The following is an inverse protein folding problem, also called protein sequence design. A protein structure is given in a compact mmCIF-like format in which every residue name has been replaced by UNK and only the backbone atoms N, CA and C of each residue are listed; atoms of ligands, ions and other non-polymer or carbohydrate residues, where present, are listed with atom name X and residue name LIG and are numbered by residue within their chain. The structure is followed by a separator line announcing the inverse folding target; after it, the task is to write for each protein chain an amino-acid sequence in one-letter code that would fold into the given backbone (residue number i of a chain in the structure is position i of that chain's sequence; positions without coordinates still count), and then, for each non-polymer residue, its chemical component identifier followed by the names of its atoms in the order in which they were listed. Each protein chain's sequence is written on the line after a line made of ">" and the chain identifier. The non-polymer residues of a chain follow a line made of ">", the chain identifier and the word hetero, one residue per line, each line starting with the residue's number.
data_IF_638872594109
#
_entry.id   IF_638872594109
#
_cell.length_a   1.000
_cell.length_b   1.000
_cell.length_c   1.000
_cell.angle_alpha   90.00
_cell.angle_beta   90.00
_cell.angle_gamma   90.00
#
_symmetry.space_group_name_H-M   'P 1'
#
loop_
_entity.id
_entity.type
_entity.pdbx_description
1 polymer ?
#
# COMPACT_ATOMS: atom_id res chain seq x y z
N UNK A 1 -1.78 -6.12 9.18
CA UNK A 1 -2.79 -6.72 9.15
C UNK A 1 -3.84 -5.52 9.78
N UNK A 2 -4.66 -5.01 9.15
CA UNK A 2 -5.85 -4.44 9.85
C UNK A 2 -7.20 -5.88 9.77
N UNK A 3 -7.51 -5.47 11.15
CA UNK A 3 -8.67 -7.17 11.45
C UNK A 3 -9.54 -6.77 10.89
N UNK A 4 -10.24 -8.25 10.23
CA UNK A 4 -11.18 -8.61 9.39
C UNK A 4 -11.98 -8.25 9.97
N UNK A 5 -12.55 -7.54 11.45
CA UNK A 5 -13.61 -7.78 11.87
C UNK A 5 -14.12 -9.11 12.27
N UNK A 6 -15.37 -9.36 12.67
CA UNK A 6 -15.71 -10.68 13.47
C UNK A 6 -17.00 -10.43 12.11
N UNK A 7 -17.43 -9.80 11.43
CA UNK A 7 -18.46 -9.79 10.35
C UNK A 7 -18.38 -11.03 9.53
N UNK A 8 -17.71 -11.79 9.00
CA UNK A 8 -17.83 -13.24 8.20
C UNK A 8 -18.77 -13.87 9.27
N UNK A 9 -18.11 -13.49 11.03
CA UNK A 9 -18.57 -14.78 11.76
C UNK A 9 -20.30 -14.52 12.36
N UNK A 10 -20.43 -12.99 12.73
CA UNK A 10 -21.58 -12.60 12.82
C UNK A 10 -22.94 -13.04 12.00
N UNK A 11 -23.49 -13.81 13.21
CA UNK A 11 -25.11 -14.53 12.47
C UNK A 11 -25.90 -13.11 12.19
N UNK A 12 -26.15 -11.77 12.83
CA UNK A 12 -26.84 -10.46 12.46
C UNK A 12 -26.04 -9.36 13.15
N UNK A 13 -26.27 -8.62 12.52
CA UNK A 13 -25.74 -7.51 12.51
C UNK A 13 -26.76 -6.46 13.95
N UNK A 14 -26.15 -6.25 14.93
CA UNK A 14 -27.01 -5.42 16.01
C UNK A 14 -27.44 -4.28 15.82
N UNK A 15 -28.62 -3.88 16.18
CA UNK A 15 -28.92 -2.58 15.78
C UNK A 15 -27.77 -0.84 16.91
N UNK A 16 -27.64 -0.34 16.27
CA UNK A 16 -26.85 0.77 16.59
C UNK A 16 -25.13 0.29 16.40
N UNK A 17 -25.08 -0.60 15.35
CA UNK A 17 -23.66 -0.86 14.96
C UNK A 17 -22.77 0.72 14.50
N UNK A 18 -21.42 0.64 15.01
CA UNK A 18 -20.96 1.97 15.02
C UNK A 18 -20.03 2.15 13.11
N UNK A 19 -20.60 3.14 12.31
CA UNK A 19 -19.65 3.29 11.58
C UNK A 19 -18.62 2.79 11.40
N UNK A 20 -18.71 2.06 9.90
CA UNK A 20 -16.84 1.02 9.04
C UNK A 20 -16.46 1.74 8.55
N UNK A 21 -15.08 1.86 8.40
CA UNK A 21 -14.32 1.90 7.35
C UNK A 21 -13.20 0.97 6.94
N UNK A 22 -13.63 0.83 5.47
CA UNK A 22 -12.58 -0.55 5.32
C UNK A 22 -11.74 0.53 4.86
N UNK A 23 -10.39 -0.27 4.67
CA UNK A 23 -8.87 0.49 4.33
C UNK A 23 -8.14 -1.20 3.67
N UNK A 24 -7.82 -1.21 2.10
CA UNK A 24 -7.36 -2.26 1.85
C UNK A 24 -6.85 -2.23 0.47
N UNK A 25 -5.67 -3.44 -0.31
CA UNK A 25 -5.35 -3.02 -0.96
C UNK A 25 -6.43 -3.83 -2.11
N UNK A 26 -6.80 -3.59 -3.51
CA UNK A 26 -7.91 -4.15 -4.20
C UNK A 26 -6.91 -5.20 -5.19
N UNK A 27 -5.53 -5.35 -5.28
CA UNK A 27 -4.99 -6.06 -5.84
C UNK A 27 -4.93 -7.63 -5.05
N UNK A 28 -5.72 -7.40 -4.05
CA UNK A 28 -5.68 -8.95 -3.30
C UNK A 28 -6.99 -8.59 -3.35
N UNK A 29 -7.65 -9.69 -4.40
CA UNK A 29 -8.49 -10.04 -5.35
C UNK A 29 -9.39 -10.42 -4.02
N UNK A 30 -8.99 -11.74 -3.16
CA UNK A 30 -10.09 -12.51 -2.28
C UNK A 30 -10.01 -11.54 -1.07
N UNK A 31 -9.28 -10.52 -0.63
CA UNK A 31 -9.46 -9.48 0.18
C UNK A 31 -10.52 -8.66 0.08
N UNK A 32 -10.32 -8.24 -1.38
CA UNK A 32 -11.03 -7.08 -2.15
C UNK A 32 -12.81 -7.86 -1.87
N UNK A 33 -13.16 -8.91 -2.40
CA UNK A 33 -14.18 -9.84 -2.09
C UNK A 33 -14.86 -10.03 -1.10
N UNK A 34 -14.62 -10.47 -0.14
CA UNK A 34 -14.41 -10.27 1.34
C UNK A 34 -15.12 -8.80 2.00
N UNK A 35 -14.07 -8.15 1.73
CA UNK A 35 -14.66 -6.66 2.00
C UNK A 35 -15.84 -5.98 1.21
N UNK A 36 -16.29 -6.09 0.24
CA UNK A 36 -17.25 -5.87 -0.73
C UNK A 36 -18.81 -6.55 0.20
N UNK A 37 -18.41 -8.12 -0.16
CA UNK A 37 -19.44 -8.57 0.64
C UNK A 37 -19.90 -8.18 2.07
N UNK A 38 -18.57 -7.87 3.33
CA UNK A 38 -18.83 -7.09 4.37
C UNK A 38 -19.25 -5.57 4.56
N UNK A 39 -19.10 -4.90 3.25
CA UNK A 39 -20.08 -3.54 3.15
C UNK A 39 -21.38 -3.91 2.62
N UNK A 40 -21.33 -5.00 2.01
CA UNK A 40 -23.18 -4.88 1.12
C UNK A 40 -23.86 -5.37 2.33
N UNK A 41 -23.06 -6.34 3.73
CA UNK A 41 -24.35 -6.65 4.85
C UNK A 41 -24.66 -5.32 5.76
N UNK A 42 -22.97 -4.64 5.76
CA UNK A 42 -23.54 -3.36 6.55
C UNK A 42 -24.52 -2.42 5.98
N UNK A 43 -24.10 -2.33 4.60
CA UNK A 43 -25.53 -0.79 4.15
C UNK A 43 -26.87 -1.61 4.10
N UNK A 44 -27.08 -3.05 4.15
CA UNK A 44 -28.31 -3.58 4.28
C UNK A 44 -29.17 -3.34 5.60
N UNK A 45 -28.31 -2.97 6.34
CA UNK A 45 -28.64 -2.80 8.20
C UNK A 45 -28.08 -1.04 8.52
N UNK A 46 -27.73 -0.13 7.18
CA UNK A 46 -28.14 1.03 7.00
C UNK A 46 -26.96 1.33 8.16
N UNK A 47 -25.91 0.97 8.25
CA UNK A 47 -24.71 1.16 9.22
C UNK A 47 -23.91 2.29 7.99
N UNK A 48 -23.30 3.25 8.91
CA UNK A 48 -22.53 4.13 7.43
C UNK A 48 -21.30 3.56 7.10
N UNK A 49 -20.72 3.20 6.23
CA UNK A 49 -19.72 2.67 5.58
C UNK A 49 -18.84 2.90 4.17
N UNK A 50 -17.91 3.14 4.69
CA UNK A 50 -16.83 3.83 3.66
C UNK A 50 -15.67 2.79 3.09
N UNK A 51 -15.12 2.83 2.26
CA UNK A 51 -14.31 1.84 1.03
C UNK A 51 -13.13 3.30 1.42
N UNK A 52 -11.72 2.66 1.06
CA UNK A 52 -10.17 3.45 0.84
C UNK A 52 -9.57 2.20 0.24
N UNK A 53 -9.51 2.59 -0.85
CA UNK A 53 -8.76 1.62 -1.69
C UNK A 53 -7.41 2.10 -1.82
N UNK A 54 -5.97 1.14 -1.33
CA UNK A 54 -4.61 1.28 -1.86
C UNK A 54 -4.46 0.75 -3.02
N UNK A 55 -4.42 1.71 -3.90
CA UNK A 55 -3.89 1.07 -5.52
C UNK A 55 -2.47 0.99 -5.19
N UNK A 56 -2.01 0.15 -6.28
CA UNK A 56 -0.40 0.33 -6.87
C UNK A 56 -0.61 1.45 -7.60
N UNK A 57 1.29 1.88 -7.94
CA UNK A 57 1.19 2.85 -8.56
C UNK A 57 2.65 2.71 -8.79
N UNK A 58 3.00 3.81 -10.31
CA UNK A 58 4.51 3.66 -10.86
C UNK A 58 5.59 4.04 -9.42
N UNK A 59 6.35 3.24 -9.58
CA UNK A 59 7.50 3.45 -8.64
C UNK A 59 8.26 4.96 -9.57
N UNK A 60 8.71 6.02 -8.68
CA UNK A 60 9.26 7.16 -9.38
C UNK A 60 10.61 7.23 -8.26
N UNK A 61 11.61 7.96 -8.86
CA UNK A 61 12.71 8.97 -7.69
C UNK A 61 12.22 9.31 -6.94
N UNK A 62 11.37 10.34 -7.71
CA UNK A 62 10.62 11.36 -6.77
C UNK A 62 10.22 10.67 -5.13
N UNK A 63 9.52 9.78 -5.67
CA UNK A 63 8.50 8.84 -4.20
C UNK A 63 9.53 7.90 -3.50
N UNK A 64 10.63 7.47 -3.99
CA UNK A 64 11.73 7.01 -3.53
C UNK A 64 12.62 7.88 -2.85
N UNK A 65 12.82 9.65 -3.68
CA UNK A 65 14.27 10.38 -2.48
C UNK A 65 13.37 10.91 -1.77
N UNK A 66 12.23 11.15 -1.49
CA UNK A 66 10.88 11.71 -0.28
C UNK A 66 10.99 11.28 0.77
N UNK A 67 10.94 9.43 0.35
CA UNK A 67 10.37 8.47 1.31
C UNK A 67 11.73 8.37 2.40
N UNK A 68 12.74 7.98 1.74
CA UNK A 68 14.15 7.32 2.37
C UNK A 68 14.77 8.29 2.67
N UNK A 69 15.29 8.30 3.64
CA UNK A 69 16.47 9.46 4.36
C UNK A 69 17.59 9.41 3.53
N UNK A 70 18.21 10.28 3.13
CA UNK A 70 19.53 10.16 2.38
C UNK A 70 19.53 9.43 1.17
N UNK A 71 18.88 8.76 0.64
CA UNK A 71 18.19 8.46 -0.66
C UNK A 71 18.45 9.77 -1.44
N UNK A 72 19.77 10.22 -2.16
CA UNK A 72 19.39 11.57 -2.91
C UNK A 72 18.44 11.27 -4.27
N UNK A 73 17.74 12.40 -5.12
CA UNK A 73 17.18 12.35 -6.25
C UNK A 73 17.83 11.28 -7.24
N UNK A 74 18.75 11.90 -7.25
CA UNK A 74 20.31 10.97 -8.93
C UNK A 74 20.04 9.81 -8.43
N UNK A 75 20.38 9.19 -7.53
CA UNK A 75 20.66 7.68 -6.85
C UNK A 75 19.17 7.11 -7.14
N UNK A 76 18.55 7.57 -6.47
CA UNK A 76 17.24 7.18 -6.85
C UNK A 76 16.64 6.67 -8.06
N UNK A 77 17.25 7.92 -9.19
CA UNK A 77 16.86 7.76 -10.71
C UNK A 77 17.68 6.29 -11.49
N UNK A 78 18.52 6.28 -10.25
CA UNK A 78 19.57 5.05 -11.14
C UNK A 78 19.21 4.13 -10.12
N UNK A 79 18.65 3.71 -9.38
CA UNK A 79 17.48 2.51 -9.16
C UNK A 79 16.57 2.33 -9.60
N UNK A 80 15.64 3.58 -10.08
CA UNK A 80 14.58 2.92 -10.83
C UNK A 80 14.93 2.73 -12.43
N UNK A 81 16.16 3.48 -12.95
CA UNK A 81 16.65 2.47 -13.89
C UNK A 81 17.32 1.26 -14.00
N UNK A 82 17.75 1.05 -13.07
CA UNK A 82 18.41 -0.06 -12.78
C UNK A 82 16.88 -1.19 -12.78
N UNK A 83 15.48 -0.88 -12.03
CA UNK A 83 14.46 -1.84 -12.14
C UNK A 83 13.91 -1.73 -13.79
N UNK A 84 13.83 -1.13 -14.52
CA UNK A 84 13.57 -0.73 -15.91
C UNK A 84 14.32 -1.48 -16.40
N UNK A 85 15.81 -1.58 -16.22
CA UNK A 85 16.68 -2.50 -17.03
C UNK A 85 16.46 -4.01 -16.85
N UNK A 86 16.21 -4.09 -16.07
CA UNK A 86 16.11 -5.61 -15.29
C UNK A 86 14.55 -6.17 -15.29
N UNK A 87 13.49 -5.47 -16.07
CA UNK A 87 11.84 -5.68 -16.19
C UNK A 87 11.59 -5.81 -15.29
N UNK A 88 11.87 -5.76 -13.65
CA UNK A 88 11.16 -5.37 -12.39
C UNK A 88 10.06 -4.42 -12.54
N UNK A 89 10.04 -3.62 -13.28
CA UNK A 89 8.61 -3.16 -13.74
C UNK A 89 8.36 -2.75 -15.35
N UNK A 90 7.38 -2.47 -15.20
CA UNK A 90 6.15 -2.58 -16.37
C UNK A 90 6.85 -1.59 -17.36
N UNK A 91 5.75 -1.03 -18.22
CA UNK A 91 6.15 -0.09 -19.57
C UNK A 91 5.40 1.25 -18.68
N UNK A 92 4.82 1.51 -17.62
CA UNK A 92 3.97 2.18 -16.73
C UNK A 92 4.89 2.64 -15.88
N UNK A 93 5.87 1.66 -15.58
CA UNK A 93 6.25 1.86 -14.48
C UNK A 93 5.70 0.99 -13.03
N UNK A 94 4.56 0.33 -12.89
CA UNK A 94 4.30 -0.38 -12.09
C UNK A 94 5.25 -1.24 -11.82
N UNK A 95 5.40 -2.48 -10.67
CA UNK A 95 6.11 -3.64 -10.06
C UNK A 95 5.36 -4.27 -10.50
N UNK A 96 5.96 -5.40 -11.41
CA UNK A 96 5.21 -6.75 -11.63
C UNK A 96 5.49 -7.92 -10.41
N UNK A 97 6.47 -7.96 -9.58
CA UNK A 97 6.35 -8.76 -8.71
C UNK A 97 6.60 -7.98 -6.99
N UNK A 98 5.94 -8.51 -5.81
CA UNK A 98 6.33 -7.74 -4.37
C UNK A 98 7.50 -7.46 -4.24
N UNK A 99 7.72 -6.25 -3.89
CA UNK A 99 8.89 -5.70 -3.94
C UNK A 99 10.15 -6.59 -2.96
N UNK A 100 9.28 -7.30 -1.99
CA UNK A 100 10.09 -7.92 -0.94
C UNK A 100 10.44 -9.14 -1.83
N UNK A 101 9.98 -9.57 -2.81
CA UNK A 101 10.44 -11.07 -3.52
C UNK A 101 11.22 -10.04 -4.93
N UNK A 102 11.45 -8.95 -5.33
CA UNK A 102 11.91 -8.30 -5.91
C UNK A 102 13.56 -8.24 -5.64
N UNK A 103 14.18 -8.75 -6.73
CA UNK A 103 15.94 -8.81 -6.40
C UNK A 103 16.55 -7.35 -6.97
N UNK A 104 15.96 -6.52 -6.59
CA UNK A 104 16.40 -5.26 -6.77
C UNK A 104 17.69 -4.40 -5.72
N UNK A 105 17.86 -5.19 -5.17
CA UNK A 105 19.19 -4.38 -4.13
C UNK A 105 20.63 -5.40 -5.18
N UNK A 106 20.49 -6.53 -5.12
CA UNK A 106 21.32 -7.04 -5.85
C UNK A 106 21.81 -6.46 -7.02
N UNK A 107 20.57 -6.46 -7.94
CA UNK A 107 20.69 -5.65 -9.49
C UNK A 107 21.23 -4.07 -8.89
N UNK A 108 21.13 -3.35 -8.10
CA UNK A 108 21.89 -2.21 -7.92
C UNK A 108 23.45 -1.92 -7.37
N UNK A 109 23.39 -2.92 -6.89
CA UNK A 109 24.88 -3.35 -5.98
C UNK A 109 25.54 -3.56 -7.22
N UNK A 110 25.32 -4.16 -8.33
CA UNK A 110 25.64 -5.30 -9.65
C UNK A 110 26.14 -3.75 -10.54
N UNK A 111 25.06 -3.38 -10.67
CA UNK A 111 25.52 -1.56 -11.48
C UNK A 111 25.80 -0.42 -10.47
N UNK A 112 26.28 -0.85 -9.24
CA UNK A 112 27.28 0.47 -8.88
C UNK A 112 26.38 1.18 -8.67
N UNK A 113 25.20 1.54 -8.64
CA UNK A 113 24.09 2.87 -7.84
C UNK A 113 24.03 3.16 -6.76
N UNK A 114 24.49 2.29 -6.07
CA UNK A 114 24.21 2.78 -4.62
C UNK A 114 25.48 3.34 -3.65
N UNK A 115 25.27 4.31 -3.21
CA UNK A 115 26.50 4.61 -2.12
C UNK A 115 27.33 4.03 -1.77
N UNK A 116 28.43 4.06 -1.21
CA UNK A 116 29.22 2.90 -0.04
C UNK A 116 28.80 3.29 1.11
N UNK A 117 28.86 2.02 1.67
CA UNK A 117 28.12 2.10 2.90
C UNK A 117 26.57 2.37 3.02
N UNK A 118 26.13 2.28 1.78
CA UNK A 118 24.02 2.32 1.95
C UNK A 118 23.79 1.44 2.93
N UNK A 119 22.70 2.22 4.09
CA UNK A 119 22.18 1.23 5.03
C UNK A 119 20.36 0.98 5.06
N UNK A 120 19.98 1.42 4.25
CA UNK A 120 18.66 1.98 3.57
C UNK A 120 17.93 1.05 2.69
N UNK A 121 18.76 0.01 2.26
CA UNK A 121 17.76 -0.72 1.32
C UNK A 121 16.32 -1.28 2.18
N UNK A 122 16.56 -1.86 3.38
CA UNK A 122 15.20 -2.42 3.89
C UNK A 122 13.94 -1.29 4.13
N UNK A 123 14.55 0.18 3.89
CA UNK A 123 13.50 1.13 3.48
C UNK A 123 12.84 1.35 2.03
N UNK A 124 14.10 0.77 0.87
CA UNK A 124 13.32 1.11 -0.16
C UNK A 124 12.83 -0.14 -0.58
N UNK A 125 12.88 -1.28 0.07
CA UNK A 125 12.46 -2.39 -0.13
C UNK A 125 10.62 -2.37 0.38
N UNK A 126 10.38 -1.40 1.47
CA UNK A 126 9.44 -1.17 1.91
C UNK A 126 8.70 -0.16 1.05
N UNK A 127 8.96 0.35 0.45
CA UNK A 127 8.60 1.53 0.00
C UNK A 127 8.30 1.04 -1.83
N UNK A 128 8.83 0.16 -2.34
CA UNK A 128 8.86 -0.99 -3.61
C UNK A 128 6.98 -1.67 -3.10
N UNK A 129 7.59 -2.04 -1.55
CA UNK A 129 6.04 -2.93 -1.54
C UNK A 129 4.73 -2.20 -1.27
N UNK A 130 4.79 -0.79 -0.62
CA UNK A 130 4.24 -0.05 -0.44
C UNK A 130 3.34 0.20 -2.05
N UNK A 131 4.57 0.49 -3.31
CA UNK A 131 4.02 0.77 -4.43
C UNK A 131 3.54 -0.07 -5.34
N UNK A 132 3.46 -1.74 -4.89
CA UNK A 132 3.12 -2.94 -5.03
C UNK A 132 1.40 -2.84 -4.43
N UNK A 133 1.66 -2.51 -3.53
CA UNK A 133 -0.07 -2.53 -2.92
C UNK A 133 -0.96 -3.87 -2.95
N UNK A 134 -0.16 -4.67 -2.57
CA UNK A 134 -0.95 -5.96 -2.19
C UNK A 134 -1.23 -6.17 -0.58
N UNK A 135 -0.02 -5.74 0.41
CA UNK A 135 -0.30 -6.05 1.29
C UNK A 135 0.27 -5.49 2.79
N UNK A 136 0.31 -4.78 3.59
CA UNK A 136 0.58 -3.93 5.24
C UNK A 136 0.57 -2.20 5.14
N UNK A 137 0.32 -2.08 4.02
CA UNK A 137 0.90 -0.45 4.21
C UNK A 137 -0.38 0.66 3.69
N UNK A 138 -1.08 1.14 4.55
CA UNK A 138 -2.06 2.11 4.44
C UNK A 138 -1.80 3.90 4.33
N UNK A 139 -0.25 3.98 4.60
CA UNK A 139 0.05 5.35 4.92
C UNK A 139 -0.02 6.35 3.82
N UNK A 140 -0.21 6.12 2.49
CA UNK A 140 -0.34 7.21 1.79
C UNK A 140 -1.92 7.91 1.79
N UNK A 141 -2.85 6.75 2.53
CA UNK A 141 -4.33 7.03 2.56
C UNK A 141 -4.48 7.56 4.27
N UNK A 142 -3.89 7.87 5.03
CA UNK A 142 -3.71 8.45 6.49
C UNK A 142 -4.50 9.73 6.43
N UNK A 143 -4.50 11.21 5.54
CA UNK A 143 -5.08 11.87 5.71
C UNK A 143 -6.92 11.41 5.40
N UNK A 144 -7.14 10.38 4.28
CA UNK A 144 -8.52 10.19 3.97
C UNK A 144 -9.06 9.27 5.36
N UNK A 145 -8.26 8.93 6.22
CA UNK A 145 -8.70 8.03 6.86
C UNK A 145 -8.81 8.71 8.43
N UNK A 146 -8.21 9.67 8.30
CA UNK A 146 -8.09 10.75 9.64
C UNK A 146 -9.42 11.72 9.48
N UNK A 147 -9.49 12.15 7.72
CA UNK A 147 -11.15 13.01 7.88
C UNK A 147 -12.30 12.26 8.40
N UNK A 148 -12.19 10.86 7.95
CA UNK A 148 -13.16 9.90 8.13
C UNK A 148 -13.39 9.68 9.59
N UNK A 149 -12.40 9.56 10.34
CA UNK A 149 -12.52 9.46 11.93
C UNK A 149 -13.26 10.79 12.32
N UNK A 150 -12.63 12.20 12.11
CA UNK A 150 -13.16 13.40 12.04
C UNK A 150 -14.78 13.60 11.84
N UNK A 151 -14.88 13.08 11.13
CA UNK A 151 -16.70 13.22 10.64
C UNK A 151 -17.40 12.73 11.38
N UNK A 152 -16.82 11.28 12.29
CA UNK A 152 -17.71 10.95 12.90
C UNK A 152 -17.66 10.31 14.25
N UNK A 153 -16.44 11.20 14.80
CA UNK A 153 -16.35 11.59 16.20
C UNK A 153 -17.23 12.91 16.17
N UNK A 154 -18.18 12.74 17.71
CA UNK A 154 -19.31 14.48 18.00
C UNK A 154 -18.69 14.97 18.78
N UNK A 155 -18.85 15.95 18.47
CA UNK A 155 -18.49 17.15 18.44
C UNK A 155 -19.41 17.76 19.59
#
# INVERSE_FOLDING_TARGET
>A
MIAEGVYATMGDIPAGYPPALFVHMPKDAERALEVADSMGKLRAKRVDVREIQCEEFAVSAEFLAERVPGLTRAVADAVVNVLRRKGFVDEKGFLKNDGRSTPWKKAAEEAKVLPEGFQLERHVTEELNLAYAYHEFTSLKNSEIFQWFESHMDH
#
